data_IF_246472324995
#
_entry.id   IF_246472324995
#
_cell.length_a   1.000
_cell.length_b   1.000
_cell.length_c   1.000
_cell.angle_alpha   90.00
_cell.angle_beta   90.00
_cell.angle_gamma   90.00
#
_symmetry.space_group_name_H-M   'P 1'
#
loop_
_entity.id
_entity.type
_entity.pdbx_description
1 polymer ?
#
# COMPACT_ATOMS: atom_id res chain seq x y z
N UNK A 1 -34.84 -0.67 -10.61
CA UNK A 1 -33.50 0.52 -10.30
C UNK A 1 -32.39 -0.23 -9.99
N UNK A 2 -31.54 -0.63 -10.70
CA UNK A 2 -30.33 -1.16 -10.94
C UNK A 2 -28.86 -0.12 -10.38
N UNK A 3 -28.58 -0.83 -8.94
CA UNK A 3 -27.52 0.15 -8.31
C UNK A 3 -26.31 -0.47 -9.49
N UNK A 4 -25.90 0.10 -10.61
CA UNK A 4 -24.27 -0.08 -11.03
C UNK A 4 -23.34 -0.04 -10.61
N UNK A 5 -22.90 -1.62 -10.12
CA UNK A 5 -21.44 -1.61 -9.35
C UNK A 5 -20.78 -1.38 -10.19
N UNK A 6 -20.23 0.06 -10.05
CA UNK A 6 -19.02 0.66 -10.76
C UNK A 6 -17.40 -0.21 -10.31
N UNK A 7 -17.18 -0.23 -11.00
CA UNK A 7 -15.73 -1.11 -11.02
C UNK A 7 -14.76 -0.34 -9.71
N UNK A 8 -14.52 -0.77 -8.66
CA UNK A 8 -14.09 -0.01 -7.42
C UNK A 8 -12.69 0.37 -8.01
N UNK A 9 -12.61 1.62 -7.69
CA UNK A 9 -10.96 1.75 -7.53
C UNK A 9 -9.74 1.08 -6.90
N UNK A 10 -9.13 1.42 -7.44
CA UNK A 10 -7.24 -0.01 -6.60
C UNK A 10 -7.94 0.98 -5.25
N UNK A 11 -7.84 2.30 -5.33
CA UNK A 11 -8.11 2.89 -3.50
C UNK A 11 -8.65 2.03 -2.76
N UNK A 12 -10.21 2.23 -3.27
CA UNK A 12 -11.30 1.41 -2.72
C UNK A 12 -10.82 -0.02 -2.40
N UNK A 13 -10.70 -0.58 -3.37
CA UNK A 13 -10.11 -1.91 -2.82
C UNK A 13 -9.10 -2.28 -2.07
N UNK A 14 -8.24 -1.64 -1.49
CA UNK A 14 -6.99 -1.50 -1.01
C UNK A 14 -8.06 -0.97 0.50
N UNK A 15 -8.57 0.01 0.38
CA UNK A 15 -8.75 1.33 1.69
C UNK A 15 -10.03 -0.27 2.51
N UNK A 16 -10.73 -1.33 1.82
CA UNK A 16 -11.59 -2.39 1.85
C UNK A 16 -10.34 -3.10 2.33
N UNK A 17 -9.75 -3.55 2.28
CA UNK A 17 -8.78 -4.55 2.96
C UNK A 17 -8.04 -4.27 3.82
N UNK A 18 -7.78 -2.81 4.00
CA UNK A 18 -7.08 -2.85 4.87
C UNK A 18 -8.28 -2.25 6.21
N UNK A 19 -9.52 -2.03 6.14
CA UNK A 19 -10.61 -2.09 7.18
C UNK A 19 -10.07 -3.11 7.78
N UNK A 20 -10.17 -3.88 6.84
CA UNK A 20 -10.30 -6.09 7.00
C UNK A 20 -9.31 -6.44 7.99
N UNK A 21 -7.99 -6.11 7.51
CA UNK A 21 -6.73 -6.52 8.25
C UNK A 21 -5.63 -5.42 7.60
N UNK A 22 -4.98 -4.52 8.74
CA UNK A 22 -4.31 -3.47 9.31
C UNK A 22 -2.95 -3.83 8.29
N UNK A 23 -2.76 -5.00 8.87
CA UNK A 23 -1.19 -5.82 8.42
C UNK A 23 -0.86 -5.64 7.04
N UNK A 24 -2.10 -5.35 6.09
CA UNK A 24 -2.03 -5.64 4.65
C UNK A 24 -1.29 -3.85 4.22
N UNK A 25 -1.10 -2.81 5.11
CA UNK A 25 -0.94 -1.44 4.85
C UNK A 25 0.67 -1.29 4.18
N UNK A 26 1.39 -2.59 5.11
CA UNK A 26 2.78 -2.64 5.10
C UNK A 26 2.84 -2.70 3.79
N UNK A 27 2.74 -3.84 3.45
CA UNK A 27 3.11 -4.54 1.54
C UNK A 27 2.70 -3.37 0.52
N UNK A 28 1.44 -3.13 1.14
CA UNK A 28 0.57 -2.18 -0.15
C UNK A 28 1.59 -0.70 -0.26
N UNK A 29 2.36 0.04 1.33
CA UNK A 29 2.83 1.30 1.46
C UNK A 29 4.49 0.92 0.63
N UNK A 30 5.17 -0.40 1.05
CA UNK A 30 6.12 -0.37 -0.12
C UNK A 30 5.83 -0.76 -1.74
N UNK A 31 4.80 -1.16 -2.00
CA UNK A 31 4.23 -1.25 -3.25
C UNK A 31 4.04 -0.27 -4.18
N UNK A 32 3.19 0.63 -2.86
CA UNK A 32 3.18 1.89 -3.30
C UNK A 32 4.62 3.46 -3.69
N UNK A 33 5.04 2.47 -2.83
CA UNK A 33 6.44 3.71 -2.41
C UNK A 33 7.46 3.36 -4.23
N UNK A 34 7.30 2.12 -4.05
CA UNK A 34 8.37 1.54 -5.25
C UNK A 34 7.86 2.08 -6.10
N UNK A 35 6.34 2.35 -6.99
CA UNK A 35 6.16 2.41 -7.64
C UNK A 35 6.27 3.75 -7.90
N UNK A 36 5.55 4.73 -7.23
CA UNK A 36 5.84 6.05 -7.06
C UNK A 36 7.45 6.53 -6.91
N UNK A 37 8.42 6.24 -6.73
CA UNK A 37 9.41 6.51 -6.51
C UNK A 37 10.85 6.03 -7.51
N UNK A 38 10.42 4.85 -7.56
CA UNK A 38 11.30 4.15 -8.77
C UNK A 38 10.96 3.62 -10.04
N UNK A 39 9.49 3.39 -10.11
CA UNK A 39 8.97 3.45 -11.42
C UNK A 39 8.20 4.73 -12.28
N UNK A 40 8.29 5.89 -11.30
CA UNK A 40 7.14 7.15 -11.52
C UNK A 40 6.02 6.58 -12.56
N UNK A 41 5.58 5.40 -11.23
CA UNK A 41 4.26 5.35 -12.31
C UNK A 41 3.42 4.58 -11.02
N UNK A 42 2.43 5.33 -10.66
CA UNK A 42 1.67 5.31 -9.21
C UNK A 42 1.00 4.58 -8.91
N UNK A 43 0.61 4.02 -8.35
CA UNK A 43 -0.76 2.95 -7.98
C UNK A 43 -1.82 3.35 -7.68
N UNK A 44 -1.73 4.24 -6.66
CA UNK A 44 -2.75 4.95 -5.96
C UNK A 44 -2.45 6.57 -6.18
N UNK A 45 -3.65 6.75 -5.42
CA UNK A 45 -3.54 8.64 -6.07
C UNK A 45 -3.11 9.07 -4.70
N UNK A 46 -2.00 10.48 -4.71
CA UNK A 46 -1.36 10.71 -3.79
C UNK A 46 -1.99 11.09 -2.58
N UNK A 47 -3.28 11.29 -2.99
CA UNK A 47 -4.01 12.03 -1.77
C UNK A 47 -4.59 10.42 -1.00
N UNK A 48 -4.70 9.37 -1.89
CA UNK A 48 -4.52 8.25 -0.78
C UNK A 48 -3.67 7.68 0.21
N UNK A 49 -2.78 7.85 -0.76
CA UNK A 49 -0.94 7.73 -0.57
C UNK A 49 -0.90 8.33 0.93
N UNK A 50 -1.02 9.51 0.89
CA UNK A 50 -0.87 10.18 1.89
C UNK A 50 -1.79 9.79 3.09
N UNK A 51 -3.16 9.75 2.93
CA UNK A 51 -4.14 9.32 3.83
C UNK A 51 -3.58 7.79 4.12
N UNK A 52 -3.03 6.98 3.42
CA UNK A 52 -2.31 5.71 4.19
C UNK A 52 -1.27 6.13 4.96
N UNK A 53 -0.53 6.45 4.79
CA UNK A 53 0.82 7.20 5.83
C UNK A 53 0.53 7.66 7.22
N UNK A 54 -0.95 8.81 6.82
CA UNK A 54 -1.00 9.14 8.25
C UNK A 54 -1.41 8.22 9.31
N UNK A 55 -2.45 7.13 8.62
CA UNK A 55 -3.09 5.96 9.27
C UNK A 55 -2.27 5.26 9.80
N UNK A 56 -1.35 4.64 8.80
CA UNK A 56 0.08 3.84 9.48
C UNK A 56 0.78 4.24 10.45
N UNK A 57 0.67 5.40 10.59
CA UNK A 57 1.50 6.56 11.70
C UNK A 57 0.89 6.26 12.56
N UNK A 58 -0.48 6.64 12.86
CA UNK A 58 -1.43 6.34 13.89
C UNK A 58 -1.94 4.97 14.66
N UNK A 59 -1.95 4.50 13.45
CA UNK A 59 -2.24 2.79 14.29
C UNK A 59 -1.18 1.74 14.45
N UNK A 60 0.53 2.53 14.08
CA UNK A 60 1.48 1.98 14.02
C UNK A 60 1.74 1.10 14.80
N UNK A 61 1.68 1.16 16.55
CA UNK A 61 1.79 -0.02 17.22
C UNK A 61 0.11 -1.29 16.69
N UNK A 62 -0.53 -0.70 16.43
CA UNK A 62 -0.93 -2.16 16.27
C UNK A 62 -0.57 -2.98 14.94
N UNK A 63 -0.24 -2.83 13.83
CA UNK A 63 0.52 -3.20 12.58
C UNK A 63 1.34 -4.27 13.34
N UNK A 64 1.15 -5.52 13.03
CA UNK A 64 2.31 -6.63 12.78
C UNK A 64 2.22 -7.31 11.79
N UNK A 65 3.71 -7.00 11.15
CA UNK A 65 4.09 -7.66 9.79
C UNK A 65 5.87 -7.44 9.97
N UNK A 66 6.65 -8.66 9.02
CA UNK A 66 7.24 -9.06 9.24
C UNK A 66 8.15 -7.90 8.32
N UNK A 67 7.73 -7.20 7.08
CA UNK A 67 8.38 -5.91 6.18
C UNK A 67 8.08 -4.74 7.27
N UNK A 68 7.36 -4.76 7.98
CA UNK A 68 7.50 -3.22 8.63
C UNK A 68 8.44 -2.87 9.24
N UNK A 69 9.88 -3.74 9.26
CA UNK A 69 11.18 -3.04 9.78
C UNK A 69 11.67 -2.07 8.69
N UNK A 70 11.22 -2.63 7.37
CA UNK A 70 11.57 -1.37 6.39
C UNK A 70 11.45 0.33 6.40
N UNK A 71 10.16 0.37 7.28
CA UNK A 71 9.54 1.22 7.50
C UNK A 71 9.86 1.86 8.93
N UNK A 72 9.61 3.39 8.59
CA UNK A 72 10.00 4.18 10.50
C UNK A 72 8.90 5.33 10.58
N UNK A 73 8.63 5.06 11.56
CA UNK A 73 7.22 6.46 12.14
C UNK A 73 7.78 7.33 11.36
N UNK A 74 9.28 7.82 11.26
CA UNK A 74 9.80 8.99 10.76
C UNK A 74 9.53 9.35 8.77
N UNK A 75 9.55 8.43 8.62
CA UNK A 75 9.36 8.34 6.77
C UNK A 75 7.80 8.00 6.85
N UNK A 76 6.75 8.09 7.70
CA UNK A 76 5.50 8.36 7.23
C UNK A 76 4.98 9.55 8.12
N UNK A 77 5.88 10.09 8.83
CA UNK A 77 5.87 12.12 9.02
C UNK A 77 6.06 12.82 8.00
N UNK A 78 7.30 12.39 7.44
CA UNK A 78 7.65 13.07 6.10
C UNK A 78 6.83 12.96 5.14
N UNK A 79 6.07 12.38 5.02
CA UNK A 79 5.57 11.64 3.67
C UNK A 79 5.83 10.81 2.22
N UNK A 80 7.19 10.19 2.93
CA UNK A 80 7.99 9.98 1.91
C UNK A 80 8.83 8.83 2.23
N UNK A 81 9.17 8.07 1.59
CA UNK A 81 9.94 6.49 1.74
C UNK A 81 11.56 6.36 0.69
N UNK A 82 12.64 6.72 1.95
CA UNK A 82 13.68 6.84 1.20
C UNK A 82 14.41 5.19 2.01
N UNK A 83 14.03 4.78 1.81
CA UNK A 83 14.31 3.06 2.73
C UNK A 83 14.77 1.83 1.50
N UNK A 84 15.02 1.12 2.41
CA UNK A 84 15.43 0.20 1.27
C UNK A 84 14.00 -1.15 1.24
N UNK A 85 13.89 -1.60 -0.17
CA UNK A 85 12.61 -2.25 -0.74
C UNK A 85 13.28 -3.89 -0.18
N UNK A 86 12.14 -4.69 0.12
CA UNK A 86 12.59 -6.25 0.02
C UNK A 86 12.53 -6.50 -1.93
N UNK A 87 13.12 -7.69 -1.56
CA UNK A 87 13.14 -7.82 -3.42
C UNK A 87 12.14 -8.19 -3.43
N UNK A 88 11.54 -9.04 -3.25
CA UNK A 88 9.69 -9.23 -3.58
C UNK A 88 8.86 -8.38 -3.42
N UNK A 89 9.12 -7.14 -3.50
CA UNK A 89 8.06 -5.63 -3.36
C UNK A 89 7.91 -5.73 -5.18
N UNK A 90 8.33 -5.66 -6.00
CA UNK A 90 8.50 -5.48 -7.66
C UNK A 90 8.02 -6.50 -8.22
N UNK A 91 8.04 -7.95 -7.37
CA UNK A 91 7.38 -9.15 -8.12
C UNK A 91 5.93 -8.86 -7.60
N UNK A 92 5.71 -8.46 -6.33
CA UNK A 92 4.53 -8.63 -5.93
C UNK A 92 3.44 -7.27 -6.32
N UNK A 93 4.26 -6.15 -7.01
CA UNK A 93 3.88 -4.98 -7.60
C UNK A 93 3.26 -5.26 -8.88
N UNK A 94 4.31 -5.82 -9.79
CA UNK A 94 3.45 -7.08 -11.08
C UNK A 94 2.57 -7.50 -10.76
N UNK A 95 2.28 -8.48 -9.60
CA UNK A 95 1.36 -9.44 -9.33
C UNK A 95 -0.03 -8.55 -9.44
N UNK A 96 -0.20 -7.82 -8.53
CA UNK A 96 -1.07 -6.52 -8.25
C UNK A 96 -1.69 -6.04 -9.45
N UNK A 97 -1.11 -5.43 -10.41
CA UNK A 97 -0.84 -5.10 -11.50
C UNK A 97 -1.77 -5.57 -13.13
N UNK A 98 -1.43 -7.00 -13.03
CA UNK A 98 -1.90 -8.34 -13.87
C UNK A 98 -2.96 -8.94 -12.82
N UNK A 99 -3.83 -8.22 -12.04
CA UNK A 99 -4.90 -9.06 -11.12
C UNK A 99 -4.37 -10.23 -11.01
N UNK A 100 -3.33 -10.96 -11.15
CA UNK A 100 -2.93 -12.31 -10.66
C UNK A 100 -2.51 -12.26 -9.38
N UNK A 101 -3.83 -12.05 -8.17
CA UNK A 101 -3.18 -12.56 -6.56
C UNK A 101 -2.73 -13.78 -6.46
N UNK A 102 -1.11 -14.19 -6.69
CA UNK A 102 -1.38 -15.15 -6.32
C UNK A 102 -1.31 -15.92 -4.79
N UNK A 103 -2.98 -16.34 -4.33
CA UNK A 103 -3.77 -17.27 -3.39
C UNK A 103 -2.41 -18.40 -3.53
N UNK A 104 -1.37 -18.01 -2.71
CA UNK A 104 -0.94 -19.29 -1.99
C UNK A 104 -0.77 -20.00 -0.97
#
# INVERSE_FOLDING_TARGET
MAVAKQKATLDQKAAELFAENINMMVPYYLMASYAYYKQDDPIFSDDFFDAMAKTMLERWDDIEHMHKVYISKNDLQAGTFLGGYPTRVEGALRSLRSGRSKRT
#
